data_IF_684439555754
#
_entry.id   IF_684439555754
#
_cell.length_a   1.000
_cell.length_b   1.000
_cell.length_c   1.000
_cell.angle_alpha   90.00
_cell.angle_beta   90.00
_cell.angle_gamma   90.00
#
_symmetry.space_group_name_H-M   'P 1'
#
loop_
_entity.id
_entity.type
_entity.pdbx_description
1 polymer ?
#
# COMPACT_ATOMS: atom_id res chain seq x y z
N UNK A 1 -23.84 -32.30 42.08
CA UNK A 1 -22.72 -31.78 41.60
C UNK A 1 -22.73 -30.95 40.28
N UNK A 2 -21.88 -29.70 40.34
CA UNK A 2 -21.97 -28.47 39.62
C UNK A 2 -22.47 -28.37 38.17
N UNK A 3 -23.25 -27.38 37.69
CA UNK A 3 -23.44 -26.64 36.01
C UNK A 3 -22.44 -26.94 35.47
N UNK A 4 -22.65 -27.40 34.28
CA UNK A 4 -21.41 -26.96 33.19
C UNK A 4 -21.88 -26.10 31.82
N UNK A 5 -21.26 -24.75 32.23
CA UNK A 5 -21.41 -23.80 31.70
C UNK A 5 -21.08 -24.18 29.93
N UNK A 6 -21.84 -23.45 28.91
CA UNK A 6 -21.29 -23.71 27.40
C UNK A 6 -21.36 -22.65 27.16
N UNK A 7 -20.26 -21.86 27.31
CA UNK A 7 -19.95 -20.04 26.55
C UNK A 7 -19.61 -20.54 25.43
N UNK A 8 -20.82 -19.99 24.58
CA UNK A 8 -20.08 -19.66 23.18
C UNK A 8 -18.88 -18.82 22.78
N UNK A 9 -18.43 -18.24 21.74
CA UNK A 9 -17.41 -17.00 21.40
C UNK A 9 -16.75 -17.76 20.16
N UNK A 10 -16.78 -17.48 18.69
CA UNK A 10 -16.69 -16.59 18.17
C UNK A 10 -14.78 -16.39 18.32
N UNK A 11 -14.26 -16.13 17.10
CA UNK A 11 -13.45 -15.72 16.17
C UNK A 11 -12.93 -15.68 14.85
N UNK A 12 -12.81 -14.65 14.28
CA UNK A 12 -12.76 -14.24 12.51
C UNK A 12 -11.30 -15.41 12.56
N UNK A 13 -11.24 -16.25 11.66
CA UNK A 13 -9.74 -16.75 10.93
C UNK A 13 -9.74 -15.75 9.33
N UNK A 14 -9.06 -14.33 10.07
CA UNK A 14 -9.15 -13.50 8.97
C UNK A 14 -7.61 -14.41 8.71
N UNK A 15 -8.27 -14.75 7.19
CA UNK A 15 -6.89 -15.75 6.42
C UNK A 15 -5.92 -14.05 5.87
N UNK A 16 -5.53 -13.66 6.93
CA UNK A 16 -4.08 -12.21 6.85
C UNK A 16 -3.14 -13.25 5.91
N UNK A 17 -3.42 -13.47 4.45
CA UNK A 17 -1.82 -13.22 3.42
C UNK A 17 -2.02 -12.15 3.46
N UNK A 18 -1.26 -11.38 4.57
CA UNK A 18 0.16 -10.54 4.41
C UNK A 18 1.26 -10.99 3.75
N UNK A 19 1.21 -10.72 2.45
CA UNK A 19 2.22 -11.08 1.78
C UNK A 19 3.46 -10.11 2.59
N UNK A 20 4.91 -10.52 3.05
CA UNK A 20 5.53 -10.15 3.85
C UNK A 20 6.85 -9.29 3.19
N UNK A 21 6.09 -7.32 2.86
CA UNK A 21 6.67 -6.88 2.44
C UNK A 21 8.06 -6.26 3.38
N UNK A 22 8.98 -6.59 2.31
CA UNK A 22 10.50 -6.22 3.02
C UNK A 22 10.68 -4.97 3.53
N UNK A 23 11.28 -4.96 5.08
CA UNK A 23 11.49 -3.51 5.49
C UNK A 23 12.29 -2.60 4.86
N UNK A 24 12.68 -2.59 3.87
CA UNK A 24 13.49 -1.80 2.64
C UNK A 24 12.46 -1.87 1.58
N UNK A 25 11.56 -2.06 1.34
CA UNK A 25 10.59 -1.88 -0.03
C UNK A 25 9.98 0.21 0.33
N UNK A 26 9.94 0.30 -1.42
CA UNK A 26 10.09 1.91 -1.27
C UNK A 26 8.31 2.39 -1.67
N UNK A 27 7.46 2.30 -0.47
CA UNK A 27 5.98 3.16 -0.72
C UNK A 27 5.75 3.99 -1.36
N UNK A 28 5.15 3.94 -2.87
CA UNK A 28 5.11 4.83 -2.97
C UNK A 28 3.19 5.16 -3.14
N UNK A 29 2.71 6.25 -2.94
CA UNK A 29 1.25 6.96 -2.57
C UNK A 29 1.25 7.64 -4.40
N UNK A 30 -0.25 6.81 -5.03
CA UNK A 30 -0.26 7.29 -6.12
C UNK A 30 -1.76 8.17 -5.95
N UNK A 31 -1.96 8.92 -5.02
CA UNK A 31 -3.32 9.76 -5.09
C UNK A 31 -3.06 11.54 -5.30
N UNK A 32 -3.96 11.67 -4.98
CA UNK A 32 -3.80 13.47 -5.39
C UNK A 32 -3.34 14.27 -4.26
N UNK A 33 -3.01 15.05 -4.14
CA UNK A 33 -2.17 15.98 -3.54
C UNK A 33 -3.05 16.20 -2.31
N UNK A 34 -4.32 16.20 -2.91
CA UNK A 34 -5.70 16.99 -1.93
C UNK A 34 -6.33 15.78 -0.91
N UNK A 35 -5.68 14.50 -1.70
CA UNK A 35 -6.02 12.94 -0.45
C UNK A 35 -5.15 13.10 0.21
N UNK A 36 -4.03 13.18 0.31
CA UNK A 36 -3.19 13.48 1.12
C UNK A 36 -3.51 14.20 2.11
N UNK A 37 -3.58 15.68 1.79
CA UNK A 37 -3.79 16.70 2.53
C UNK A 37 -4.91 16.55 3.70
N UNK A 38 -5.92 15.85 3.38
CA UNK A 38 -6.89 15.29 4.13
C UNK A 38 -6.59 14.49 5.24
N UNK A 39 -6.30 13.01 4.36
CA UNK A 39 -5.98 11.27 5.09
C UNK A 39 -4.39 11.59 5.37
N UNK A 40 -3.44 12.12 5.12
CA UNK A 40 -1.73 12.04 5.09
C UNK A 40 -1.52 10.43 4.38
N UNK A 41 -0.45 10.42 4.46
CA UNK A 41 0.70 9.43 3.76
C UNK A 41 0.83 8.95 4.69
N UNK A 42 1.70 7.38 4.16
CA UNK A 42 2.27 6.23 4.96
C UNK A 42 3.68 7.01 5.68
N UNK A 43 4.36 6.91 6.59
CA UNK A 43 5.41 7.38 7.16
C UNK A 43 6.99 6.73 5.70
N UNK A 44 7.12 7.60 5.92
CA UNK A 44 8.69 7.39 4.47
C UNK A 44 8.02 7.32 3.66
N UNK A 45 6.39 7.64 2.84
CA UNK A 45 5.88 7.07 1.37
C UNK A 45 6.14 8.04 0.57
N UNK A 46 6.95 7.90 -0.69
CA UNK A 46 6.67 8.75 -1.68
C UNK A 46 5.64 9.31 -2.49
N UNK A 47 4.96 10.34 -2.29
CA UNK A 47 3.88 10.62 -3.42
C UNK A 47 4.27 11.06 -4.63
N UNK A 48 3.21 10.50 -5.83
CA UNK A 48 3.10 10.51 -6.80
C UNK A 48 2.20 10.49 -7.85
N UNK A 49 1.48 11.70 -7.82
CA UNK A 49 -0.01 11.73 -8.58
C UNK A 49 0.06 11.23 -9.66
N UNK A 50 -0.32 10.04 -9.84
CA UNK A 50 -0.80 9.15 -10.99
C UNK A 50 -1.78 9.89 -11.92
N UNK A 51 -2.62 10.91 -11.52
CA UNK A 51 -3.73 11.16 -12.35
C UNK A 51 -3.21 12.49 -13.31
N UNK A 52 -2.18 12.96 -12.64
CA UNK A 52 -1.28 14.18 -13.50
C UNK A 52 -0.27 13.66 -14.73
N UNK A 53 0.30 12.40 -14.54
CA UNK A 53 0.94 11.58 -15.01
C UNK A 53 2.82 11.95 -14.45
N UNK A 54 2.31 12.50 -13.31
CA UNK A 54 3.85 12.54 -12.35
C UNK A 54 4.37 11.55 -12.35
N UNK A 55 4.02 10.22 -11.78
CA UNK A 55 4.55 9.33 -11.75
C UNK A 55 5.22 8.67 -13.08
N UNK A 56 4.45 8.71 -14.25
CA UNK A 56 5.72 8.25 -15.23
C UNK A 56 6.91 9.35 -15.49
N UNK A 57 6.86 10.60 -15.45
CA UNK A 57 8.11 11.36 -15.36
C UNK A 57 9.25 11.00 -14.47
N UNK A 58 8.54 10.56 -13.19
CA UNK A 58 9.45 10.31 -11.66
C UNK A 58 10.08 9.12 -12.39
N UNK A 59 9.70 8.03 -12.72
CA UNK A 59 9.87 6.56 -13.38
C UNK A 59 11.73 6.59 -13.25
N UNK A 60 11.69 7.51 -14.37
CA UNK A 60 13.07 7.89 -14.92
C UNK A 60 14.33 8.18 -13.99
N UNK A 61 13.86 8.37 -12.77
CA UNK A 61 14.73 9.18 -11.39
C UNK A 61 14.99 7.83 -10.35
N UNK A 62 13.51 6.96 -10.32
CA UNK A 62 13.43 5.11 -9.90
C UNK A 62 14.59 4.21 -9.93
N UNK A 63 14.82 3.39 -9.01
CA UNK A 63 15.69 2.33 -8.86
C UNK A 63 14.96 1.35 -9.62
N UNK A 64 15.06 0.71 -11.18
CA UNK A 64 14.21 -0.47 -11.99
C UNK A 64 14.54 -1.93 -10.73
N UNK A 65 15.50 -1.68 -10.16
CA UNK A 65 16.17 -3.23 -8.93
C UNK A 65 15.32 -2.80 -8.36
N UNK A 66 14.93 -1.63 -7.68
CA UNK A 66 14.36 -2.19 -6.24
C UNK A 66 12.86 -2.69 -5.69
N UNK A 67 12.46 -3.04 -4.67
CA UNK A 67 11.39 -3.32 -4.28
C UNK A 67 10.03 -1.95 -4.30
N UNK A 68 9.27 -2.10 -4.94
CA UNK A 68 7.91 -1.37 -4.66
C UNK A 68 6.81 -1.41 -4.11
N UNK A 69 6.39 -0.75 -3.36
CA UNK A 69 5.05 -1.22 -2.70
C UNK A 69 3.70 0.24 -3.07
N UNK A 70 2.55 0.07 -4.07
CA UNK A 70 1.96 0.96 -4.54
C UNK A 70 0.68 0.80 -4.11
N UNK A 71 0.49 1.99 -3.35
CA UNK A 71 -1.14 2.35 -2.77
C UNK A 71 -1.93 3.16 -3.28
N UNK A 72 -3.33 2.94 -3.40
CA UNK A 72 -4.01 4.50 -3.71
C UNK A 72 -5.22 4.48 -2.83
N UNK A 73 -5.83 5.32 -2.81
CA UNK A 73 -7.43 5.25 -2.06
C UNK A 73 -8.29 3.73 -2.17
N UNK A 74 -7.95 2.83 -3.15
CA UNK A 74 -8.94 1.18 -3.42
C UNK A 74 -8.37 0.69 -4.36
N UNK A 75 -6.92 0.70 -4.75
CA UNK A 75 -5.77 -0.20 -5.75
C UNK A 75 -6.38 -0.03 -6.76
N UNK A 76 -7.37 0.71 -7.15
CA UNK A 76 -7.54 0.59 -8.83
C UNK A 76 -6.50 1.48 -9.53
N UNK A 77 -5.36 2.96 -8.90
CA UNK A 77 -4.71 3.37 -9.45
C UNK A 77 -3.52 2.80 -9.36
N UNK A 78 -3.11 2.01 -8.15
CA UNK A 78 -2.35 1.78 -7.85
C UNK A 78 -1.56 0.02 -8.61
N UNK A 79 -3.41 -0.24 -8.90
CA UNK A 79 -2.84 -1.66 -10.19
C UNK A 79 -2.64 -1.45 -11.65
N UNK A 80 -2.79 -0.30 -12.15
CA UNK A 80 -2.55 0.73 -13.24
C UNK A 80 -0.89 1.48 -12.76
N UNK A 81 -0.94 1.76 -12.12
CA UNK A 81 0.47 2.39 -11.49
C UNK A 81 1.92 1.25 -12.03
N UNK A 82 1.11 0.02 -11.14
CA UNK A 82 1.68 -0.86 -11.34
C UNK A 82 2.24 -1.73 -12.93
N UNK A 83 0.94 -1.51 -13.69
CA UNK A 83 1.42 -2.29 -14.82
C UNK A 83 2.22 -1.02 -15.72
N UNK A 84 2.10 0.37 -15.54
CA UNK A 84 3.00 1.33 -16.24
C UNK A 84 4.54 1.07 -15.43
N UNK A 85 5.02 0.48 -14.36
CA UNK A 85 6.46 0.58 -14.06
C UNK A 85 7.00 -0.80 -14.33
N UNK A 86 5.72 -1.68 -14.54
CA UNK A 86 6.36 -2.97 -14.77
C UNK A 86 6.55 -3.09 -16.66
N UNK A 87 6.04 -2.62 -17.34
CA UNK A 87 6.16 -1.62 -18.73
C UNK A 87 7.21 -0.72 -18.93
N UNK A 88 7.90 -0.26 -17.58
CA UNK A 88 8.85 0.52 -17.55
C UNK A 88 10.15 -0.33 -17.11
N UNK A 89 10.13 -1.36 -17.16
CA UNK A 89 11.28 -2.20 -16.65
C UNK A 89 11.55 -2.38 -15.06
N UNK A 90 10.45 -2.51 -14.49
CA UNK A 90 10.86 -2.69 -13.01
C UNK A 90 10.23 -3.84 -12.57
N UNK A 91 11.27 -4.51 -12.14
CA UNK A 91 10.72 -6.43 -11.94
C UNK A 91 9.55 -6.57 -10.67
N UNK A 92 10.13 -5.75 -9.73
CA UNK A 92 9.82 -5.84 -7.90
C UNK A 92 8.55 -4.85 -7.56
N UNK A 93 7.51 -4.84 -7.89
CA UNK A 93 6.17 -3.85 -7.94
C UNK A 93 5.17 -4.79 -7.45
N UNK A 94 4.68 -3.93 -6.21
CA UNK A 94 3.71 -4.96 -5.21
C UNK A 94 2.47 -3.53 -5.14
N UNK A 95 0.97 -4.24 -5.62
CA UNK A 95 0.10 -3.23 -5.18
C UNK A 95 -0.81 -3.37 -3.82
N UNK A 96 -0.41 -2.86 -3.13
CA UNK A 96 -0.70 -2.58 -1.61
C UNK A 96 -2.03 -2.82 -1.01
N UNK A 97 -2.59 -1.90 -2.55
CA UNK A 97 -4.81 -1.78 -2.34
C UNK A 97 -5.27 -0.83 -2.14
N UNK A 98 -5.78 -0.53 -1.08
CA UNK A 98 -5.95 1.33 -0.21
C UNK A 98 -5.37 1.72 0.76
N UNK A 99 -5.37 2.78 0.96
CA UNK A 99 -4.45 3.15 2.52
C UNK A 99 -4.70 2.50 3.53
N UNK A 100 -5.62 2.23 3.88
CA UNK A 100 -5.99 1.00 5.14
C UNK A 100 -5.05 -0.17 4.78
N UNK A 101 -5.31 -0.87 3.54
CA UNK A 101 -4.82 -2.09 3.62
C UNK A 101 -3.22 -2.06 3.20
N UNK A 102 -2.52 -1.01 2.77
CA UNK A 102 -1.14 -0.67 3.00
C UNK A 102 -0.57 -0.29 4.53
N UNK A 103 -1.45 0.34 5.13
CA UNK A 103 -1.07 0.20 7.01
C UNK A 103 -1.20 -1.09 7.52
N UNK A 104 -1.98 -2.11 7.12
CA UNK A 104 -2.29 -3.33 7.85
C UNK A 104 -1.20 -4.20 7.29
N UNK A 105 -0.51 -3.90 6.08
CA UNK A 105 0.27 -4.90 5.30
C UNK A 105 1.91 -4.70 5.65
N UNK A 106 2.13 -2.87 5.63
CA UNK A 106 3.81 -2.60 6.06
C UNK A 106 3.56 -2.00 7.28
N UNK A 107 2.32 -2.57 7.96
CA UNK A 107 2.45 -2.14 9.79
C UNK A 107 2.83 -0.17 10.06
N UNK A 108 3.15 0.69 8.63
CA UNK A 108 3.65 1.73 9.42
C UNK A 108 2.35 2.67 9.69
N UNK A 109 2.90 3.70 10.29
CA UNK A 109 0.92 4.59 10.57
C UNK A 109 1.33 5.68 9.40
N UNK A 110 0.01 6.34 9.29
CA UNK A 110 -0.37 7.54 8.75
C UNK A 110 0.18 8.65 9.36
N UNK A 111 1.01 9.68 8.38
CA UNK A 111 1.83 10.96 8.81
C UNK A 111 1.25 11.89 7.87
N UNK A 112 0.81 12.63 9.09
CA UNK A 112 0.14 14.06 7.88
C UNK A 112 1.51 15.17 7.72
N UNK A 113 1.38 15.64 6.47
CA UNK A 113 2.12 16.42 5.97
C UNK A 113 2.10 17.65 6.73
#
# INVERSE_FOLDING_TARGET
MALLVVGSLAACSTTESAEQISSDVVILDVRTAEEIADSGLLDGAQHYDFNSGELATELLQLDPDAEYGIYCRSGNRAGQAKSVMEDAGFTDVTNLGSLQDAVDTTGLQIVKP
#
